data_IF_947172106837
#
_entry.id   IF_947172106837
#
_cell.length_a   1.000
_cell.length_b   1.000
_cell.length_c   1.000
_cell.angle_alpha   90.00
_cell.angle_beta   90.00
_cell.angle_gamma   90.00
#
_symmetry.space_group_name_H-M   'P 1'
#
loop_
_entity.id
_entity.type
_entity.pdbx_description
1 polymer ?
#
# COMPACT_ATOMS: atom_id res chain seq x y z
N UNK A 1 0.22 19.86 -11.81
CA UNK A 1 1.11 20.06 -11.31
C UNK A 1 2.29 19.13 -12.71
N UNK A 2 3.65 19.64 -12.27
CA UNK A 2 4.17 19.33 -13.60
C UNK A 2 4.77 17.96 -13.25
N UNK A 3 5.23 17.01 -14.10
CA UNK A 3 5.95 16.19 -13.83
C UNK A 3 7.31 15.92 -13.20
N UNK A 4 7.78 15.77 -12.15
CA UNK A 4 9.36 16.23 -11.66
C UNK A 4 9.44 14.73 -10.94
N UNK A 5 10.89 14.65 -10.94
CA UNK A 5 11.58 14.07 -9.94
C UNK A 5 11.64 14.46 -8.08
N UNK A 6 11.30 14.02 -7.44
CA UNK A 6 11.17 13.96 -6.18
C UNK A 6 12.26 12.71 -5.36
N UNK A 7 12.90 13.35 -4.53
CA UNK A 7 13.66 12.49 -3.21
C UNK A 7 13.19 11.89 -2.56
N UNK A 8 13.66 10.60 -2.68
CA UNK A 8 12.87 9.23 -1.81
C UNK A 8 13.42 9.65 -0.17
N UNK A 9 12.67 10.16 0.54
CA UNK A 9 12.92 9.78 2.33
C UNK A 9 13.19 8.82 2.83
N UNK A 10 14.28 8.75 3.46
CA UNK A 10 15.32 7.75 4.15
C UNK A 10 13.95 6.58 4.47
N UNK A 11 12.76 6.99 5.19
CA UNK A 11 11.67 6.30 5.51
C UNK A 11 10.81 5.66 4.50
N UNK A 12 10.92 5.60 3.40
CA UNK A 12 10.54 4.82 2.19
C UNK A 12 11.35 4.61 1.38
N UNK A 13 13.21 3.94 1.51
CA UNK A 13 14.08 3.08 0.99
C UNK A 13 13.13 1.93 1.58
N UNK A 14 13.48 0.96 0.35
CA UNK A 14 13.23 -0.32 -0.06
C UNK A 14 14.07 -1.52 -0.93
N UNK A 15 15.07 -1.72 -0.79
CA UNK A 15 15.89 -2.64 -1.69
C UNK A 15 15.21 -3.83 -1.42
N UNK A 16 15.53 -4.27 -3.09
CA UNK A 16 16.15 -3.95 -4.19
C UNK A 16 14.87 -3.08 -4.72
N UNK A 17 13.16 -1.85 -4.31
CA UNK A 17 12.56 -1.75 -4.95
C UNK A 17 12.36 -0.19 -5.42
N UNK A 18 12.75 0.38 -3.94
CA UNK A 18 12.73 1.72 -3.92
C UNK A 18 14.11 1.79 -3.13
N UNK A 19 15.60 2.27 -4.32
CA UNK A 19 16.70 2.62 -3.10
C UNK A 19 17.42 3.54 -4.32
N UNK A 20 16.70 4.09 -5.18
CA UNK A 20 17.43 5.41 -5.90
C UNK A 20 17.43 6.68 -4.63
N UNK A 21 17.85 7.70 -5.62
CA UNK A 21 17.75 9.03 -4.67
C UNK A 21 16.57 9.89 -5.14
N UNK A 22 16.17 9.37 -5.96
CA UNK A 22 14.92 10.20 -6.56
C UNK A 22 13.45 9.29 -7.60
N UNK A 23 12.85 9.58 -7.48
CA UNK A 23 11.27 8.81 -7.94
C UNK A 23 10.58 10.15 -9.01
N UNK A 24 10.23 9.56 -10.03
CA UNK A 24 9.78 10.09 -11.00
C UNK A 24 8.02 9.88 -10.55
N UNK A 25 7.27 10.98 -10.69
CA UNK A 25 5.90 10.84 -10.43
C UNK A 25 5.02 12.11 -11.43
N UNK A 26 4.02 11.39 -12.60
CA UNK A 26 3.15 12.01 -13.13
C UNK A 26 2.14 12.50 -12.39
N UNK A 27 1.81 13.77 -11.95
CA UNK A 27 0.70 14.01 -11.22
C UNK A 27 -0.13 15.04 -11.63
N UNK A 28 -0.18 14.87 -13.34
CA UNK A 28 -1.28 15.04 -14.46
C UNK A 28 -2.48 14.50 -14.85
N UNK A 29 -1.98 12.89 -13.88
CA UNK A 29 -3.13 11.80 -14.34
C UNK A 29 -3.92 12.06 -12.97
N UNK A 30 -4.93 11.37 -12.71
CA UNK A 30 -6.26 11.16 -11.74
C UNK A 30 -5.53 11.16 -10.29
N UNK A 31 -5.46 11.16 -9.43
CA UNK A 31 -4.99 10.89 -8.49
C UNK A 31 -5.10 9.24 -8.15
N UNK A 32 -6.04 8.76 -8.54
CA UNK A 32 -6.19 7.28 -8.47
C UNK A 32 -5.79 6.42 -9.62
N UNK A 33 -5.38 7.14 -10.71
CA UNK A 33 -4.24 6.54 -11.56
C UNK A 33 -3.03 6.42 -11.10
N UNK A 34 -2.61 7.94 -10.21
CA UNK A 34 -0.77 8.02 -9.58
C UNK A 34 -0.59 6.93 -8.58
N UNK A 35 -1.60 6.43 -7.98
CA UNK A 35 -1.54 5.75 -6.81
C UNK A 35 -1.77 4.38 -7.23
N UNK A 36 -2.30 4.00 -8.40
CA UNK A 36 -2.09 2.61 -9.01
C UNK A 36 -0.79 2.27 -9.64
N UNK A 37 -0.18 3.64 -9.85
CA UNK A 37 0.91 3.47 -10.56
C UNK A 37 2.23 3.76 -9.40
N UNK A 38 1.81 4.29 -8.47
CA UNK A 38 3.25 4.26 -7.11
C UNK A 38 2.31 4.75 -5.96
N UNK A 39 1.87 3.70 -5.32
CA UNK A 39 1.00 3.48 -4.16
C UNK A 39 0.99 4.44 -2.46
N UNK A 40 2.27 5.14 -2.90
CA UNK A 40 2.80 5.87 -1.68
C UNK A 40 3.00 7.47 -2.26
N UNK A 41 2.36 7.80 -3.34
CA UNK A 41 2.85 8.88 -4.29
C UNK A 41 2.77 10.03 -3.13
N UNK A 42 1.28 10.21 -3.10
CA UNK A 42 0.76 11.20 -1.90
C UNK A 42 1.32 10.82 -0.66
N UNK A 43 1.74 10.01 0.42
CA UNK A 43 2.81 9.52 1.09
C UNK A 43 3.86 10.30 1.35
N UNK A 44 4.86 10.10 0.13
CA UNK A 44 5.58 10.99 -0.02
C UNK A 44 5.75 12.25 -0.24
N UNK A 45 4.91 12.47 -1.24
CA UNK A 45 4.69 14.61 -1.23
C UNK A 45 4.50 15.02 0.07
N UNK A 46 3.40 14.36 0.83
CA UNK A 46 3.53 14.90 2.43
C UNK A 46 4.28 14.27 3.28
N UNK A 47 5.32 13.67 3.15
CA UNK A 47 6.29 13.66 3.65
C UNK A 47 7.14 14.91 3.63
N UNK A 48 7.71 14.96 2.49
CA UNK A 48 8.61 15.62 1.61
C UNK A 48 7.81 17.61 2.41
N UNK A 49 6.48 17.92 2.62
CA UNK A 49 5.84 18.53 2.58
C UNK A 49 5.60 19.53 1.33
N UNK A 50 5.46 19.01 0.49
CA UNK A 50 4.71 19.39 -1.03
C UNK A 50 3.24 19.83 -1.14
N UNK A 51 3.09 20.73 -1.54
CA UNK A 51 1.49 21.27 -1.54
C UNK A 51 0.63 19.91 -2.42
N UNK A 52 0.04 19.23 -1.24
CA UNK A 52 -0.70 18.15 -1.84
C UNK A 52 -2.59 18.62 -1.92
N UNK A 53 -3.54 18.40 -2.68
CA UNK A 53 -5.01 19.00 -2.26
C UNK A 53 -5.56 17.55 -2.03
N UNK A 54 -5.14 15.94 -2.51
CA UNK A 54 -5.64 15.20 -2.29
C UNK A 54 -4.73 14.41 -1.09
N UNK A 55 -5.77 13.59 0.03
CA UNK A 55 -5.08 12.55 0.50
C UNK A 55 -5.86 11.61 1.03
N UNK A 56 -5.24 10.61 0.37
CA UNK A 56 -5.51 9.00 0.34
C UNK A 56 -6.59 8.75 1.49
N UNK A 57 -5.21 8.93 3.14
CA UNK A 57 -6.13 8.47 4.11
C UNK A 57 -7.48 9.06 4.48
N UNK A 58 -7.72 10.26 4.09
CA UNK A 58 -9.04 11.60 4.73
C UNK A 58 -10.04 11.29 3.40
N UNK A 59 -10.04 10.26 2.17
CA UNK A 59 -10.77 9.56 1.24
C UNK A 59 -11.77 8.77 2.09
N UNK A 60 -12.52 8.79 1.71
CA UNK A 60 -13.71 7.45 1.70
C UNK A 60 -13.72 6.26 1.06
N UNK A 61 -13.98 5.13 0.86
CA UNK A 61 -13.39 4.08 0.34
C UNK A 61 -12.79 3.73 -1.28
N UNK A 62 -12.63 4.68 -1.77
CA UNK A 62 -12.48 4.59 -3.22
C UNK A 62 -11.04 4.37 -3.58
N UNK A 63 -9.68 5.23 -2.67
CA UNK A 63 -8.14 5.13 -3.03
C UNK A 63 -8.13 3.27 -2.62
N UNK A 64 -8.32 2.94 -1.20
CA UNK A 64 -8.54 1.36 -0.86
C UNK A 64 -9.04 0.41 -1.81
N UNK A 65 -9.86 0.95 -2.64
CA UNK A 65 -10.65 -0.06 -3.49
C UNK A 65 -9.69 -0.53 -4.71
N UNK A 66 -9.56 0.87 -5.26
CA UNK A 66 -8.58 1.13 -6.45
C UNK A 66 -7.14 0.34 -5.55
N UNK A 67 -6.78 0.15 -5.12
CA UNK A 67 -5.25 0.11 -4.77
C UNK A 67 -5.72 -1.97 -4.53
N UNK A 68 -7.03 -2.72 -3.79
CA UNK A 68 -7.36 -3.82 -4.09
C UNK A 68 -7.59 -4.41 -5.49
N UNK A 69 -8.25 -3.71 -5.92
CA UNK A 69 -8.53 -4.10 -7.54
C UNK A 69 -7.30 -4.18 -8.41
N UNK A 70 -5.92 -3.03 -8.28
CA UNK A 70 -4.90 -3.14 -8.75
C UNK A 70 -4.07 -4.34 -8.58
N UNK A 71 -4.18 -4.42 -6.99
CA UNK A 71 -3.37 -5.88 -6.01
C UNK A 71 -3.97 -6.91 -7.12
N UNK A 72 -4.99 -7.70 -6.62
CA UNK A 72 -5.97 -8.62 -7.81
C UNK A 72 -4.97 -9.19 -9.02
N UNK A 73 -4.90 -7.70 -10.00
CA UNK A 73 -4.11 -7.78 -11.30
C UNK A 73 -2.37 -8.26 -11.28
N UNK A 74 -1.97 -7.68 -10.04
CA UNK A 74 -1.14 -7.92 -9.56
C UNK A 74 -0.50 -9.21 -9.16
N UNK A 75 -1.30 -9.18 -8.47
CA UNK A 75 -1.02 -10.98 -7.66
C UNK A 75 -1.17 -12.09 -8.59
N UNK A 76 -2.23 -11.85 -9.48
CA UNK A 76 -1.96 -13.35 -11.49
C UNK A 76 -0.69 -13.23 -11.83
N UNK A 77 -0.27 -11.80 -12.35
CA UNK A 77 0.24 -11.71 -12.55
C UNK A 77 1.89 -12.23 -12.51
N UNK A 78 2.16 -11.85 -10.84
CA UNK A 78 3.20 -12.67 -10.18
C UNK A 78 3.27 -14.19 -9.60
N UNK A 79 1.83 -14.49 -10.02
CA UNK A 79 1.37 -16.21 -9.79
C UNK A 79 2.25 -16.77 -10.75
N UNK A 80 1.44 -16.33 -12.34
CA UNK A 80 2.14 -16.54 -13.75
C UNK A 80 3.97 -16.53 -13.54
N UNK A 81 4.25 -15.60 -12.93
CA UNK A 81 5.83 -15.41 -12.89
C UNK A 81 6.22 -16.86 -12.30
N UNK A 82 5.87 -17.14 -11.26
CA UNK A 82 6.55 -18.31 -10.47
C UNK A 82 6.01 -19.60 -10.94
N UNK A 83 4.84 -19.90 -11.92
CA UNK A 83 4.92 -20.87 -12.59
C UNK A 83 5.98 -20.96 -14.12
N UNK A 84 6.38 -19.85 -14.35
CA UNK A 84 7.23 -20.03 -15.41
C UNK A 84 8.68 -20.08 -14.92
N UNK A 85 9.14 -19.22 -13.43
CA UNK A 85 10.51 -18.68 -13.35
C UNK A 85 10.51 -19.31 -11.63
N UNK A 86 11.82 -19.83 -10.71
CA UNK A 86 11.77 -20.04 -9.80
C UNK A 86 11.77 -19.14 -8.63
N UNK A 87 11.85 -17.82 -8.80
CA UNK A 87 11.38 -16.74 -8.11
C UNK A 87 10.45 -15.52 -8.61
N UNK A 88 10.51 -14.72 -7.52
CA UNK A 88 9.06 -13.38 -7.64
C UNK A 88 10.08 -12.95 -8.32
N UNK A 89 8.81 -11.61 -9.17
CA UNK A 89 9.67 -10.42 -10.08
C UNK A 89 9.67 -9.22 -8.84
N UNK A 90 11.15 -8.97 -8.84
CA UNK A 90 11.02 -7.56 -8.01
C UNK A 90 10.71 -6.29 -7.78
N UNK A 91 10.13 -5.98 -8.97
CA UNK A 91 9.27 -4.99 -9.08
C UNK A 91 8.06 -5.36 -8.73
N UNK A 92 7.10 -6.09 -9.33
CA UNK A 92 6.18 -6.73 -8.46
C UNK A 92 5.54 -6.95 -6.96
N UNK A 93 6.96 -7.52 -6.62
CA UNK A 93 6.84 -7.79 -5.13
C UNK A 93 7.07 -6.35 -4.31
N UNK A 94 7.78 -5.29 -4.45
CA UNK A 94 7.89 -4.50 -4.38
C UNK A 94 6.82 -3.43 -4.33
N UNK A 95 5.70 -2.98 -5.25
CA UNK A 95 5.19 -2.67 -5.75
C UNK A 95 3.65 -3.32 -4.41
N UNK A 96 3.71 -4.36 -4.45
CA UNK A 96 2.66 -5.11 -3.54
C UNK A 96 3.03 -4.70 -2.10
N UNK A 97 4.18 -4.98 -2.01
CA UNK A 97 4.75 -4.47 -0.25
C UNK A 97 4.29 -2.92 -0.38
N UNK A 98 4.52 -2.16 -1.21
CA UNK A 98 4.19 -0.43 -1.17
C UNK A 98 2.66 -0.37 -1.12
N UNK A 99 1.72 -1.17 -1.85
CA UNK A 99 0.50 -0.98 -2.00
C UNK A 99 -0.05 -1.41 -0.21
N UNK A 100 0.28 -2.97 0.03
CA UNK A 100 -0.24 -2.82 1.52
C UNK A 100 0.05 -2.38 2.84
N UNK A 101 1.28 -1.16 2.34
CA UNK A 101 1.36 -0.39 3.48
C UNK A 101 0.82 0.35 3.35
N UNK A 102 0.41 1.01 2.27
CA UNK A 102 -0.59 1.85 1.77
C UNK A 102 -1.70 1.66 2.71
N UNK A 103 -2.61 0.80 2.20
CA UNK A 103 -3.83 -0.06 2.77
C UNK A 103 -3.86 0.00 4.14
N UNK A 104 -2.83 -0.44 4.86
CA UNK A 104 -2.88 -0.93 6.11
C UNK A 104 -2.94 0.66 6.89
N UNK A 105 -1.96 1.66 6.30
CA UNK A 105 -2.30 2.85 6.78
C UNK A 105 -3.49 3.91 6.66
N UNK A 106 -3.39 3.52 5.54
CA UNK A 106 -5.21 4.82 4.99
C UNK A 106 -6.01 3.90 5.97
N UNK A 107 -6.48 2.87 6.35
CA UNK A 107 -7.37 2.10 6.71
C UNK A 107 -7.69 2.56 8.12
N UNK A 108 -6.30 3.25 8.78
CA UNK A 108 -6.53 3.66 9.98
C UNK A 108 -6.29 5.06 9.99
N UNK A 109 -6.10 5.80 8.71
CA UNK A 109 -6.80 6.69 8.85
C UNK A 109 -4.92 7.82 8.54
N UNK A 110 -4.16 7.25 8.54
CA UNK A 110 -3.19 8.32 8.75
C UNK A 110 -2.40 7.91 7.50
N UNK A 111 -1.75 8.60 7.22
CA UNK A 111 0.05 8.60 6.10
C UNK A 111 0.58 7.53 6.55
N UNK A 112 1.53 7.04 5.74
CA UNK A 112 2.59 6.07 5.73
C UNK A 112 3.57 7.78 5.58
N UNK A 113 4.38 7.13 6.45
CA UNK A 113 5.96 7.68 7.31
C UNK A 113 7.13 6.97 7.05
N UNK A 114 7.06 5.56 6.80
CA UNK A 114 7.65 4.05 6.89
C UNK A 114 7.19 3.27 6.32
N UNK A 115 8.13 2.40 5.32
CA UNK A 115 7.95 1.46 4.57
C UNK A 115 8.66 0.17 5.73
N UNK A 116 8.60 0.20 7.06
CA UNK A 116 9.37 0.04 7.96
C UNK A 116 8.59 0.56 9.57
N UNK A 117 7.06 0.47 9.62
CA UNK A 117 6.12 0.84 10.16
C UNK A 117 6.33 0.21 11.38
N UNK A 118 6.30 1.06 12.70
CA UNK A 118 5.84 0.34 13.86
C UNK A 118 3.68 0.52 13.92
N UNK A 119 4.05 -0.95 14.07
CA UNK A 119 2.12 -1.62 13.97
C UNK A 119 1.60 -1.49 15.33
N UNK A 120 2.44 -0.92 16.09
CA UNK A 120 1.63 -1.06 17.81
C UNK A 120 0.76 -0.17 18.03
N UNK A 121 0.59 1.24 17.36
CA UNK A 121 -0.73 1.68 16.86
C UNK A 121 -1.72 2.02 16.47
N UNK A 122 -1.46 0.76 16.14
CA UNK A 122 -2.80 0.73 14.49
C UNK A 122 -3.71 -0.52 15.32
N UNK A 123 -4.72 0.02 14.95
CA UNK A 123 -6.06 -0.83 15.34
C UNK A 123 -6.52 -1.67 14.56
N UNK A 124 -6.47 -1.41 13.36
CA UNK A 124 -7.32 -2.88 11.96
C UNK A 124 -5.34 -2.98 11.34
N UNK A 125 -4.94 -4.04 11.71
CA UNK A 125 -3.94 -4.88 11.29
C UNK A 125 -4.08 -6.52 10.89
N UNK A 126 -3.29 -7.03 10.22
CA UNK A 126 -3.22 -8.33 10.33
C UNK A 126 -2.69 -8.76 11.34
N UNK A 127 -2.89 -10.57 11.44
CA UNK A 127 -2.25 -11.07 12.53
C UNK A 127 -0.76 -11.37 12.32
N UNK A 128 0.05 -11.14 13.18
CA UNK A 128 1.70 -11.74 13.38
C UNK A 128 1.94 -10.40 12.46
N UNK A 129 1.27 -9.02 11.75
CA UNK A 129 1.84 -8.25 10.78
C UNK A 129 3.20 -7.95 10.76
N UNK A 130 4.21 -7.95 12.11
CA UNK A 130 5.10 -7.23 12.21
C UNK A 130 6.43 -8.24 11.73
N UNK A 131 5.76 -9.65 12.16
CA UNK A 131 6.79 -10.72 12.21
C UNK A 131 7.24 -10.77 10.21
N UNK A 132 6.10 -11.22 9.77
CA UNK A 132 5.47 -11.16 8.60
C UNK A 132 5.92 -10.19 7.73
N UNK A 133 5.66 -9.17 7.98
CA UNK A 133 6.20 -7.71 7.15
C UNK A 133 8.07 -7.74 7.30
N UNK A 134 8.42 -7.62 8.51
CA UNK A 134 10.11 -8.39 8.50
C UNK A 134 9.96 -9.65 7.54
N UNK A 135 10.05 -10.65 7.30
CA UNK A 135 10.45 -11.76 6.64
C UNK A 135 10.10 -11.73 4.99
N UNK A 136 9.29 -11.32 5.28
CA UNK A 136 9.10 -10.34 3.51
C UNK A 136 10.04 -9.68 3.01
N UNK A 137 10.56 -8.70 4.49
CA UNK A 137 11.56 -7.59 3.59
C UNK A 137 13.02 -8.36 3.65
N UNK A 138 13.40 -9.16 4.33
CA UNK A 138 14.11 -10.21 4.12
C UNK A 138 14.37 -11.02 3.11
N UNK A 139 13.33 -11.44 2.68
CA UNK A 139 12.93 -12.40 1.80
C UNK A 139 12.18 -12.56 0.64
N UNK A 140 12.54 -10.80 -0.29
CA UNK A 140 11.65 -10.81 -1.36
C UNK A 140 10.79 -11.50 -1.84
N UNK A 141 11.57 -12.28 -2.39
CA UNK A 141 11.86 -12.82 -3.70
C UNK A 141 11.79 -14.47 -3.71
N UNK A 142 11.09 -15.12 -2.33
CA UNK A 142 10.96 -16.19 -2.05
C UNK A 142 9.24 -16.48 -2.53
N UNK A 143 8.73 -17.91 -2.54
CA UNK A 143 7.71 -17.48 -2.88
C UNK A 143 6.71 -17.66 -1.47
N UNK A 144 7.29 -18.11 -0.36
CA UNK A 144 6.63 -17.93 0.91
C UNK A 144 6.42 -16.06 1.15
N UNK A 145 7.21 -15.49 0.52
CA UNK A 145 6.86 -14.13 0.91
C UNK A 145 5.97 -13.44 0.20
N UNK A 146 5.56 -13.87 -1.01
CA UNK A 146 4.40 -13.83 -2.08
C UNK A 146 3.05 -14.41 -1.35
N UNK A 147 3.15 -15.18 -1.10
CA UNK A 147 2.23 -16.51 0.17
C UNK A 147 1.28 -15.68 1.33
N UNK A 148 2.70 -14.81 2.30
CA UNK A 148 2.97 -14.43 3.00
C UNK A 148 1.92 -12.98 3.00
N UNK A 149 2.09 -12.38 1.88
CA UNK A 149 1.67 -11.32 1.54
C UNK A 149 0.48 -11.27 1.06
N UNK A 150 -0.14 -12.31 -0.06
CA UNK A 150 -1.64 -12.75 -0.06
C UNK A 150 -2.37 -12.74 0.34
N UNK A 151 -1.88 -13.64 1.58
CA UNK A 151 -2.59 -13.91 2.92
C UNK A 151 -2.93 -12.54 4.18
N UNK A 152 -2.13 -11.80 4.26
CA UNK A 152 -2.42 -10.35 4.90
C UNK A 152 -3.07 -9.36 4.23
N UNK A 153 -3.18 -9.77 2.69
CA UNK A 153 -4.21 -8.88 2.15
C UNK A 153 -5.50 -9.09 1.91
N UNK A 154 -5.68 -10.72 1.98
CA UNK A 154 -6.96 -11.11 2.72
C UNK A 154 -7.52 -10.95 3.53
N UNK A 155 -6.65 -11.27 4.80
CA UNK A 155 -7.11 -10.38 6.07
C UNK A 155 -7.35 -8.57 6.33
N UNK A 156 -6.37 -8.07 5.29
CA UNK A 156 -6.96 -6.92 5.84
C UNK A 156 -8.35 -6.70 4.89
N UNK A 157 -8.32 -7.24 3.77
CA UNK A 157 -10.00 -6.91 3.01
C UNK A 157 -10.98 -7.02 3.74
N UNK A 158 -10.92 -8.46 4.52
CA UNK A 158 -11.99 -9.03 5.43
C UNK A 158 -12.36 -7.59 6.25
N UNK A 159 -11.30 -7.15 7.35
CA UNK A 159 -11.36 -6.56 8.09
C UNK A 159 -11.63 -4.67 7.64
N UNK A 160 -11.25 -4.09 6.05
CA UNK A 160 -12.10 -3.28 5.14
C UNK A 160 -12.93 -3.19 5.35
N UNK A 161 -13.88 -4.86 4.70
CA UNK A 161 -15.09 -4.80 4.81
C UNK A 161 -16.07 -4.91 5.97
N UNK A 162 -15.34 -5.09 7.13
CA UNK A 162 -16.47 -5.27 8.11
C UNK A 162 -16.05 -3.55 8.31
N UNK A 163 -15.38 -3.01 8.55
CA UNK A 163 -15.42 -1.19 8.57
C UNK A 163 -16.05 -0.31 7.78
N UNK A 164 -16.16 -1.26 6.61
CA UNK A 164 -17.19 -0.13 5.78
C UNK A 164 -18.94 -0.56 5.90
N UNK A 165 -19.53 -1.96 6.29
CA UNK A 165 -20.21 -1.73 6.84
C UNK A 165 -21.12 -1.48 8.28
N UNK A 166 -20.15 -1.27 8.96
CA UNK A 166 -20.32 -0.69 10.31
C UNK A 166 -20.56 0.92 10.12
N UNK A 167 -19.56 1.46 9.28
CA UNK A 167 -19.52 3.17 8.64
C UNK A 167 -21.33 3.18 8.21
N UNK A 168 -21.44 2.57 7.12
CA UNK A 168 -23.05 2.41 6.42
C UNK A 168 -23.94 1.98 7.49
N UNK A 169 -24.12 1.55 8.52
CA UNK A 169 -24.73 1.02 9.20
C UNK A 169 -25.29 2.67 10.88
N UNK A 170 -23.90 3.34 10.69
CA UNK A 170 -24.05 4.13 11.57
C UNK A 170 -24.39 5.53 11.21
N UNK A 171 -24.23 5.41 9.80
CA UNK A 171 -25.16 6.73 9.07
C UNK A 171 -26.88 6.37 9.18
N UNK A 172 -26.89 5.26 9.03
CA UNK A 172 -28.62 4.95 8.93
C UNK A 172 -29.44 5.17 10.42
N UNK A 173 -28.57 5.49 11.23
CA UNK A 173 -29.26 5.70 12.89
C UNK A 173 -28.72 6.96 12.85
N UNK A 174 -30.04 8.20 12.17
CA UNK A 174 -29.83 9.01 12.73
C UNK A 174 -30.14 9.35 14.37
N UNK A 175 -29.54 9.71 15.56
CA UNK A 175 -29.68 10.38 16.68
C UNK A 175 -31.22 10.39 16.63
N UNK A 176 -31.89 9.22 17.23
CA UNK A 176 -33.23 9.65 18.15
C UNK A 176 -33.36 10.39 19.75
#
# INVERSE_FOLDING_TARGET
>A
MPNKLYPIPQGFLLSPYLNGPDVYMDLARSPLETIREFPLAFDLLFELKEPITWKPWEQDAEPIDSLFAEWGRKREEQKERFQQNKRADAALMGYSYCAFIACLHWLNGQSVSSLKPDLVHLGIKPVNSVERLQYIRENPLQFHSFIQLKEMFAELEKMYKKKLLLSTFNKEKPLG
#
